data_IF_645200571308
#
_entry.id   IF_645200571308
#
_cell.length_a   1.000
_cell.length_b   1.000
_cell.length_c   1.000
_cell.angle_alpha   90.00
_cell.angle_beta   90.00
_cell.angle_gamma   90.00
#
_symmetry.space_group_name_H-M   'P 1'
#
loop_
_entity.id
_entity.type
_entity.pdbx_description
1 polymer ?
#
# COMPACT_ATOMS: atom_id res chain seq x y z
N UNK A 1 -5.12 -13.66 -11.66
CA UNK A 1 -6.30 -12.78 -11.90
C UNK A 1 -6.32 -12.28 -13.49
N UNK A 2 -7.26 -13.13 -14.46
CA UNK A 2 -7.42 -12.81 -15.79
C UNK A 2 -8.81 -12.36 -16.28
N UNK A 3 -9.24 -11.39 -16.09
CA UNK A 3 -10.41 -10.64 -15.89
C UNK A 3 -10.19 -10.12 -17.29
N UNK A 4 -10.79 -11.17 -18.12
CA UNK A 4 -10.64 -11.00 -20.10
C UNK A 4 -11.68 -9.85 -20.29
N UNK A 5 -11.65 -8.31 -20.84
CA UNK A 5 -12.37 -7.21 -21.38
C UNK A 5 -13.11 -6.28 -19.78
N UNK A 6 -12.10 -5.84 -19.37
CA UNK A 6 -12.42 -4.54 -19.09
C UNK A 6 -11.19 -4.01 -18.58
N UNK A 7 -10.86 -2.56 -18.79
CA UNK A 7 -9.54 -1.55 -18.75
C UNK A 7 -9.45 -1.62 -17.77
N UNK A 8 -8.31 -3.09 -16.99
CA UNK A 8 -7.72 -2.94 -15.87
C UNK A 8 -6.13 -3.03 -15.84
N UNK A 9 -5.83 -3.54 -15.08
CA UNK A 9 -3.93 -2.91 -15.40
C UNK A 9 -3.21 -3.88 -16.39
N UNK A 10 -4.11 -4.30 -17.48
CA UNK A 10 -3.24 -4.94 -18.57
C UNK A 10 -2.60 -6.37 -18.33
N UNK A 11 -1.75 -7.34 -19.56
CA UNK A 11 -0.84 -7.86 -19.12
C UNK A 11 -0.20 -8.01 -18.00
N UNK A 12 0.63 -7.06 -17.45
CA UNK A 12 1.35 -7.14 -15.74
C UNK A 12 0.89 -5.97 -15.24
N UNK A 13 -0.49 -6.62 -14.20
CA UNK A 13 -0.66 -6.09 -12.68
C UNK A 13 0.71 -5.80 -11.88
N UNK A 14 0.21 -4.65 -11.34
CA UNK A 14 1.27 -3.95 -10.11
C UNK A 14 1.21 -4.83 -9.44
N UNK A 15 2.13 -5.14 -8.47
CA UNK A 15 2.33 -6.07 -7.48
C UNK A 15 2.23 -5.09 -6.21
N UNK A 16 1.59 -5.44 -4.65
CA UNK A 16 1.80 -4.27 -3.91
C UNK A 16 2.04 -5.19 -2.76
N UNK A 17 2.97 -4.14 -1.89
CA UNK A 17 3.66 -4.66 -0.33
C UNK A 17 2.73 -3.73 0.52
N UNK A 18 2.51 -3.97 1.61
CA UNK A 18 1.77 -3.11 2.73
C UNK A 18 2.82 -3.65 4.02
N UNK A 19 3.98 -2.68 4.57
CA UNK A 19 4.25 -3.00 5.79
C UNK A 19 4.12 -1.94 6.99
N UNK A 20 4.10 -2.41 7.79
CA UNK A 20 4.20 -1.96 9.53
C UNK A 20 5.43 -1.69 10.14
N UNK A 21 6.02 -0.78 10.12
CA UNK A 21 7.31 0.12 10.37
C UNK A 21 7.33 0.41 12.16
N UNK A 22 6.31 0.89 12.30
CA UNK A 22 6.46 1.68 13.69
C UNK A 22 4.43 1.18 14.13
N UNK A 23 4.69 0.45 14.91
CA UNK A 23 3.43 0.54 15.96
C UNK A 23 3.31 1.58 17.39
N UNK A 24 2.35 1.83 17.95
CA UNK A 24 2.30 2.66 19.44
C UNK A 24 2.69 1.81 20.50
N UNK A 25 3.08 2.06 21.16
CA UNK A 25 3.44 0.94 22.28
C UNK A 25 2.16 0.80 23.47
N UNK A 26 1.92 -0.40 23.62
CA UNK A 26 1.21 -1.25 24.34
C UNK A 26 1.06 -0.71 25.96
N UNK A 27 -0.07 -1.42 26.42
CA UNK A 27 -0.03 -0.69 27.49
C UNK A 27 1.29 -1.01 28.78
N UNK A 28 1.96 -2.15 28.27
CA UNK A 28 3.27 -2.38 28.88
C UNK A 28 4.65 -1.78 28.67
N UNK A 29 4.46 -0.65 27.39
CA UNK A 29 5.43 -0.01 26.55
C UNK A 29 6.22 -0.71 25.88
N UNK A 30 6.18 -1.76 25.37
CA UNK A 30 6.63 -2.42 24.28
C UNK A 30 5.67 -1.56 22.61
N UNK A 31 6.82 -1.89 21.68
CA UNK A 31 5.85 -1.99 20.17
C UNK A 31 4.31 -3.08 20.11
N UNK A 32 3.39 -2.23 20.04
CA UNK A 32 2.12 -3.26 20.13
C UNK A 32 2.12 -4.26 18.74
N UNK A 33 2.34 -5.41 19.14
CA UNK A 33 1.92 -6.67 18.08
C UNK A 33 0.77 -6.07 17.38
N UNK A 34 1.14 -7.07 16.25
CA UNK A 34 -0.25 -7.98 15.24
C UNK A 34 -1.19 -8.43 15.89
N UNK A 35 -2.60 -7.90 15.98
CA UNK A 35 -3.39 -8.83 16.55
C UNK A 35 -4.15 -10.33 15.43
N UNK A 36 -4.15 -9.46 14.46
CA UNK A 36 -4.83 -10.41 13.34
C UNK A 36 -4.16 -10.39 11.84
N UNK A 37 -4.60 -11.20 10.94
CA UNK A 37 -4.43 -10.28 9.17
C UNK A 37 -5.61 -11.45 8.58
N UNK A 38 -6.54 -10.44 8.18
CA UNK A 38 -7.67 -10.95 7.54
C UNK A 38 -8.12 -10.94 6.00
N UNK A 39 -8.56 -11.81 5.32
CA UNK A 39 -8.31 -11.19 3.67
C UNK A 39 -9.85 -11.82 3.25
N UNK A 40 -10.99 -10.57 3.72
CA UNK A 40 -12.10 -10.82 3.41
C UNK A 40 -12.57 -10.48 1.55
N UNK A 41 -13.70 -10.46 1.24
CA UNK A 41 -13.23 -10.10 -0.22
C UNK A 41 -14.81 -9.90 -0.62
N UNK A 42 -15.30 -9.66 -2.09
CA UNK A 42 -16.64 -8.99 -2.16
C UNK A 42 -17.35 -10.39 -2.37
N UNK A 43 -18.64 -10.86 -1.80
CA UNK A 43 -19.02 -11.42 -1.60
C UNK A 43 -20.34 -11.90 -0.62
N UNK A 44 -20.81 -12.69 -0.09
CA UNK A 44 -22.23 -13.02 0.51
C UNK A 44 -21.68 -14.07 2.06
N UNK A 45 -20.63 -14.54 1.67
CA UNK A 45 -19.82 -15.87 2.64
C UNK A 45 -19.90 -15.06 4.35
N UNK A 46 -19.68 -16.04 4.75
CA UNK A 46 -19.57 -15.49 6.47
C UNK A 46 -17.87 -15.16 6.43
N UNK A 47 -17.15 -15.44 5.55
CA UNK A 47 -15.70 -14.81 5.04
C UNK A 47 -15.37 -13.45 4.16
N UNK A 48 -16.79 -13.28 3.66
CA UNK A 48 -17.33 -11.63 2.72
C UNK A 48 -17.00 -10.44 3.38
N UNK A 49 -16.82 -9.16 2.77
CA UNK A 49 -17.09 -8.11 3.51
C UNK A 49 -18.31 -7.98 4.69
N UNK A 50 -17.35 -7.18 5.69
CA UNK A 50 -18.23 -6.74 7.18
C UNK A 50 -19.41 -5.74 6.29
N UNK A 51 -20.39 -5.57 7.23
CA UNK A 51 -21.20 -4.89 7.04
C UNK A 51 -21.82 -3.82 8.24
N UNK A 52 -21.18 -3.75 9.05
CA UNK A 52 -21.75 -3.18 10.44
C UNK A 52 -19.94 -3.77 11.63
N UNK A 53 -20.46 -2.71 12.24
CA UNK A 53 -18.93 -1.83 13.00
C UNK A 53 -18.46 -3.32 14.42
N UNK A 54 -19.60 -4.21 14.46
CA UNK A 54 -19.28 -5.34 15.10
C UNK A 54 -18.30 -6.80 14.02
N UNK A 55 -18.91 -6.51 13.31
CA UNK A 55 -18.44 -7.12 12.07
C UNK A 55 -17.09 -6.89 11.83
N UNK A 56 -16.70 -5.53 11.22
CA UNK A 56 -15.22 -5.18 11.49
C UNK A 56 -14.62 -5.39 12.88
N UNK A 57 -15.07 -5.35 14.04
CA UNK A 57 -14.74 -5.51 15.14
C UNK A 57 -14.21 -6.60 14.99
N UNK A 58 -14.74 -8.00 14.67
CA UNK A 58 -14.16 -9.50 14.82
C UNK A 58 -13.23 -9.40 13.99
N UNK A 59 -13.22 -8.79 12.69
CA UNK A 59 -12.04 -9.03 11.81
C UNK A 59 -10.60 -8.66 12.48
N UNK A 60 -10.74 -7.64 13.21
CA UNK A 60 -9.78 -6.74 14.19
C UNK A 60 -9.41 -8.04 15.58
N UNK A 61 -10.06 -8.98 15.36
CA UNK A 61 -9.55 -9.76 16.41
C UNK A 61 -9.31 -11.33 15.98
N UNK A 62 -9.07 -11.49 14.75
CA UNK A 62 -9.51 -12.59 13.91
C UNK A 62 -10.21 -13.39 13.70
N UNK A 63 -11.77 -13.06 13.65
CA UNK A 63 -12.87 -13.75 13.95
C UNK A 63 -13.70 -13.26 12.50
N UNK A 64 -14.28 -14.02 12.10
CA UNK A 64 -15.08 -13.85 10.92
C UNK A 64 -16.45 -13.11 10.99
N UNK A 65 -16.72 -13.02 9.84
CA UNK A 65 -18.42 -12.05 10.01
C UNK A 65 -19.24 -12.37 10.88
N UNK A 66 -19.39 -13.98 11.09
CA UNK A 66 -20.36 -14.83 11.78
C UNK A 66 -20.01 -15.25 13.28
N UNK A 67 -19.28 -14.33 13.48
CA UNK A 67 -18.54 -15.28 14.61
C UNK A 67 -17.34 -15.94 14.88
N UNK A 68 -17.24 -16.88 13.66
CA UNK A 68 -16.36 -17.86 13.56
C UNK A 68 -15.16 -17.81 13.57
N UNK A 69 -13.95 -17.92 14.98
CA UNK A 69 -12.66 -17.92 14.54
C UNK A 69 -11.87 -18.08 13.19
N UNK A 70 -10.74 -17.52 12.89
CA UNK A 70 -10.33 -18.04 11.89
C UNK A 70 -9.38 -19.27 12.42
N UNK A 71 -9.26 -20.21 11.36
CA UNK A 71 -8.05 -21.20 11.37
C UNK A 71 -7.32 -21.10 10.40
N UNK A 72 -6.33 -22.44 10.80
CA UNK A 72 -5.22 -22.20 9.53
C UNK A 72 -5.42 -23.63 8.59
N UNK A 73 -5.38 -23.09 7.35
CA UNK A 73 -5.25 -23.76 6.10
C UNK A 73 -6.43 -23.33 5.78
N UNK A 74 -6.73 -23.79 3.93
CA UNK A 74 -7.19 -23.32 3.24
C UNK A 74 -8.02 -21.62 3.22
N UNK A 75 -9.21 -21.24 3.08
CA UNK A 75 -9.51 -19.80 3.22
C UNK A 75 -9.53 -19.27 4.37
N UNK A 76 -9.29 -20.22 5.63
CA UNK A 76 -8.83 -19.67 6.95
C UNK A 76 -10.53 -19.89 7.71
N UNK A 77 -11.33 -20.65 7.54
CA UNK A 77 -12.70 -20.96 7.51
C UNK A 77 -13.19 -22.50 7.70
N UNK A 78 -12.65 -22.92 8.85
CA UNK A 78 -13.29 -24.44 9.26
C UNK A 78 -13.82 -24.14 10.68
N UNK A 79 -15.28 -24.93 10.53
CA UNK A 79 -16.21 -24.98 11.66
C UNK A 79 -16.52 -26.36 12.62
N UNK A 80 -15.46 -27.02 11.98
CA UNK A 80 -15.53 -28.24 12.75
C UNK A 80 -14.79 -28.51 13.87
N UNK A 81 -13.46 -28.38 13.29
CA UNK A 81 -12.27 -28.60 14.37
C UNK A 81 -10.54 -27.92 13.88
N UNK A 82 -10.78 -27.04 13.22
CA UNK A 82 -9.82 -26.47 12.56
C UNK A 82 -8.67 -25.70 13.86
N UNK A 83 -7.35 -25.82 13.73
CA UNK A 83 -6.42 -24.95 14.52
C UNK A 83 -6.90 -23.47 14.67
N UNK A 84 -7.46 -22.78 15.47
CA UNK A 84 -7.56 -21.46 15.85
C UNK A 84 -5.95 -20.74 15.12
N UNK A 85 -6.29 -19.81 14.32
CA UNK A 85 -4.77 -18.83 13.96
C UNK A 85 -5.39 -17.63 12.95
N UNK A 86 -5.34 -16.41 13.38
CA UNK A 86 -5.81 -14.98 12.85
C UNK A 86 -4.86 -14.02 12.21
N UNK A 87 -3.79 -15.40 11.51
CA UNK A 87 -2.93 -14.62 10.77
C UNK A 87 -3.06 -15.54 9.32
N UNK A 88 -3.85 -14.59 8.42
CA UNK A 88 -3.62 -15.48 7.77
C UNK A 88 -2.80 -15.59 6.08
N UNK A 89 -2.58 -17.01 5.85
CA UNK A 89 -1.39 -17.05 4.60
C UNK A 89 -0.21 -16.12 5.30
N UNK A 90 0.33 -16.80 6.79
CA UNK A 90 1.35 -16.20 7.28
C UNK A 90 2.39 -17.24 6.70
N UNK A 91 3.72 -16.84 6.19
CA UNK A 91 4.47 -17.62 5.87
C UNK A 91 5.97 -17.11 6.85
N UNK A 92 5.73 -16.57 7.82
CA UNK A 92 6.64 -16.67 8.53
C UNK A 92 7.08 -18.02 9.46
N UNK A 93 5.87 -19.22 9.27
CA UNK A 93 6.22 -20.06 10.07
C UNK A 93 6.55 -21.20 8.81
N UNK A 94 7.66 -21.42 8.72
CA UNK A 94 8.42 -22.54 8.10
C UNK A 94 7.71 -23.60 7.24
N UNK A 95 6.80 -24.42 8.20
CA UNK A 95 5.83 -25.61 8.52
C UNK A 95 4.66 -25.37 7.62
N UNK A 96 3.92 -24.27 7.68
CA UNK A 96 2.78 -24.00 7.44
C UNK A 96 2.80 -24.19 5.96
N UNK A 97 3.55 -24.00 4.81
CA UNK A 97 3.07 -23.91 3.42
C UNK A 97 1.58 -23.42 3.08
N UNK A 98 1.07 -22.11 4.07
CA UNK A 98 0.23 -21.86 3.75
C UNK A 98 -0.28 -20.44 3.05
N UNK A 99 -0.09 -20.33 1.82
CA UNK A 99 -0.58 -18.93 0.73
C UNK A 99 -1.73 -19.11 0.18
N UNK A 100 -2.44 -17.80 -0.06
CA UNK A 100 -3.76 -18.13 -0.71
C UNK A 100 -3.68 -18.78 -1.96
N UNK A 101 -2.59 -18.75 -2.91
CA UNK A 101 -2.37 -19.58 -3.95
C UNK A 101 -2.44 -21.13 -4.07
N UNK A 102 -1.82 -21.47 -3.08
CA UNK A 102 -1.90 -23.09 -2.60
C UNK A 102 -3.08 -23.92 -1.76
N UNK A 103 -3.91 -22.56 -1.15
CA UNK A 103 -5.43 -22.54 -0.82
C UNK A 103 -6.00 -22.83 -2.09
N UNK A 104 -6.13 -22.83 -3.07
CA UNK A 104 -7.38 -23.02 -3.77
C UNK A 104 -8.38 -21.84 -3.87
N UNK A 105 -8.37 -20.93 -3.03
CA UNK A 105 -9.41 -20.28 -3.24
C UNK A 105 -10.03 -19.64 -4.66
N UNK A 106 -11.05 -19.68 -4.62
CA UNK A 106 -12.03 -18.97 -5.71
C UNK A 106 -11.46 -17.15 -5.85
N UNK A 107 -11.42 -17.36 -7.24
CA UNK A 107 -11.07 -15.59 -7.73
C UNK A 107 -12.12 -14.42 -7.35
N UNK A 108 -11.69 -13.46 -6.40
CA UNK A 108 -12.57 -12.47 -5.96
C UNK A 108 -11.75 -11.30 -5.92
N UNK A 109 -12.75 -9.86 -5.85
CA UNK A 109 -12.24 -8.86 -5.04
C UNK A 109 -11.84 -8.87 -3.19
N UNK A 110 -10.69 -9.10 -3.45
CA UNK A 110 -10.12 -9.54 -1.81
C UNK A 110 -9.24 -7.93 -1.35
N UNK A 111 -9.71 -8.31 -0.39
CA UNK A 111 -8.70 -6.95 1.02
C UNK A 111 -7.97 -7.73 1.86
N UNK A 112 -6.92 -6.79 2.43
CA UNK A 112 -6.07 -7.14 3.80
C UNK A 112 -6.88 -6.24 4.61
N UNK A 113 -6.79 -7.12 5.77
CA UNK A 113 -6.76 -5.95 7.28
C UNK A 113 -5.47 -6.60 8.14
N UNK A 114 -5.37 -5.76 8.18
CA UNK A 114 -3.78 -6.11 9.37
C UNK A 114 -4.37 -4.47 10.76
N UNK A 115 -4.33 -5.83 11.71
CA UNK A 115 -4.79 -5.40 12.88
C UNK A 115 -3.55 -4.84 14.17
N UNK A 116 -3.51 -4.01 14.80
CA UNK A 116 -2.74 -4.01 16.12
C UNK A 116 -2.89 -3.52 17.02
N UNK A 117 -2.57 -4.46 18.16
CA UNK A 117 -3.30 -3.82 19.43
C UNK A 117 -3.16 -5.56 20.18
N UNK A 118 -3.62 -5.21 21.76
CA UNK A 118 -4.29 -3.91 21.97
C UNK A 118 -3.77 -2.60 22.58
N UNK A 119 -4.30 -1.61 22.02
CA UNK A 119 -3.56 -0.32 22.51
C UNK A 119 -4.73 0.34 23.62
N UNK A 120 -3.82 0.88 24.36
CA UNK A 120 -4.67 1.63 25.86
C UNK A 120 -4.56 3.11 25.05
N UNK A 121 -5.82 3.57 24.42
CA UNK A 121 -5.74 5.06 24.15
C UNK A 121 -6.57 5.75 25.91
N UNK A 122 -5.86 6.54 26.47
CA UNK A 122 -6.20 7.34 27.04
C UNK A 122 -6.73 9.01 26.98
N UNK A 123 -7.32 9.92 27.57
CA UNK A 123 -7.71 10.72 27.51
C UNK A 123 -6.68 12.11 27.35
N UNK A 124 -6.59 12.14 25.78
CA UNK A 124 -5.21 13.44 25.93
C UNK A 124 -4.03 12.58 25.34
N UNK A 125 -3.80 11.43 25.03
CA UNK A 125 -2.59 10.77 24.86
C UNK A 125 -2.76 10.53 23.15
N UNK A 126 -1.89 11.28 22.50
CA UNK A 126 -1.11 10.66 21.16
C UNK A 126 -0.66 9.66 20.52
N UNK A 127 -0.98 8.38 19.81
CA UNK A 127 -0.26 7.46 19.36
C UNK A 127 0.36 7.80 18.06
N UNK A 128 1.38 7.00 17.78
CA UNK A 128 1.90 7.47 16.31
C UNK A 128 2.43 6.24 15.85
N UNK A 129 1.56 5.87 14.68
CA UNK A 129 1.34 4.92 13.94
C UNK A 129 2.14 4.77 12.38
N UNK A 130 3.33 3.65 12.18
CA UNK A 130 3.81 4.64 10.64
C UNK A 130 3.91 2.55 9.66
N UNK A 131 3.71 3.13 8.78
CA UNK A 131 3.10 2.61 7.80
C UNK A 131 3.90 2.68 6.43
N UNK A 132 4.31 1.75 5.44
CA UNK A 132 4.56 2.06 4.11
C UNK A 132 3.75 1.06 3.24
N UNK A 133 3.38 1.42 2.14
CA UNK A 133 2.49 0.59 0.75
C UNK A 133 3.67 0.72 -0.48
N UNK A 134 4.23 -0.26 -0.26
CA UNK A 134 4.77 -0.36 -1.67
C UNK A 134 4.17 -0.87 -2.88
N UNK A 135 4.76 -0.62 -4.07
CA UNK A 135 3.89 -1.39 -5.51
C UNK A 135 5.42 -1.14 -6.16
N UNK A 136 4.75 -2.02 -7.43
CA UNK A 136 6.21 -2.18 -8.46
C UNK A 136 5.15 -3.00 -9.46
N UNK A 137 5.89 -2.55 -10.57
CA UNK A 137 5.04 -3.68 -12.04
C UNK A 137 6.22 -3.74 -12.66
N UNK A 138 6.55 -5.01 -13.27
CA UNK A 138 7.55 -5.51 -14.26
C UNK A 138 6.89 -5.68 -15.51
N UNK A 139 7.76 -5.89 -16.55
CA UNK A 139 7.60 -6.50 -17.76
C UNK A 139 6.91 -7.79 -18.16
N UNK A 140 7.50 -8.68 -17.07
CA UNK A 140 6.99 -9.86 -16.54
C UNK A 140 5.37 -9.54 -15.94
N UNK A 141 4.81 -11.05 -15.54
CA UNK A 141 3.80 -11.16 -14.77
C UNK A 141 4.25 -11.36 -13.39
N UNK A 142 4.09 -11.04 -12.25
CA UNK A 142 4.15 -11.33 -10.92
C UNK A 142 3.20 -12.07 -10.39
N UNK A 143 3.75 -13.41 -10.17
CA UNK A 143 2.88 -14.39 -9.83
C UNK A 143 3.54 -14.81 -8.41
N UNK A 144 2.79 -15.91 -7.44
CA UNK A 144 2.96 -16.68 -5.67
C UNK A 144 4.44 -17.27 -6.31
N UNK A 145 5.05 -17.57 -7.24
CA UNK A 145 6.16 -18.44 -7.71
C UNK A 145 7.37 -17.61 -7.85
N UNK A 146 7.24 -16.07 -8.06
CA UNK A 146 8.04 -15.15 -8.81
C UNK A 146 8.11 -13.67 -7.58
N UNK A 147 8.25 -13.76 -6.09
CA UNK A 147 8.03 -12.66 -5.49
C UNK A 147 9.32 -12.31 -5.41
N UNK A 148 9.90 -12.54 -5.84
CA UNK A 148 11.46 -11.31 -5.65
C UNK A 148 11.80 -10.36 -5.93
N UNK A 149 10.73 -9.77 -6.90
CA UNK A 149 10.70 -8.40 -7.12
C UNK A 149 9.99 -7.60 -5.53
N UNK A 150 9.37 -7.71 -5.22
CA UNK A 150 8.78 -6.88 -4.17
C UNK A 150 9.12 -7.39 -2.95
N UNK A 151 10.33 -8.61 -2.55
CA UNK A 151 10.74 -8.88 -1.89
C UNK A 151 12.05 -8.06 -1.26
N UNK A 152 12.67 -8.01 -3.02
CA UNK A 152 13.85 -6.87 -3.19
C UNK A 152 13.69 -5.52 -3.02
N UNK A 153 12.30 -5.03 -3.22
CA UNK A 153 11.59 -3.43 -3.14
C UNK A 153 11.45 -2.87 -1.70
N UNK A 154 10.80 -4.57 -0.77
CA UNK A 154 10.34 -4.27 0.43
C UNK A 154 12.14 -4.21 1.44
N UNK A 155 12.96 -4.78 0.71
CA UNK A 155 14.58 -4.93 1.21
C UNK A 155 15.14 -4.04 1.24
N UNK A 156 15.39 -3.29 0.05
CA UNK A 156 15.58 -1.73 -0.33
C UNK A 156 15.11 -0.85 0.72
N UNK A 157 13.46 -0.57 0.83
CA UNK A 157 12.88 0.11 1.74
C UNK A 157 13.35 0.02 3.46
N UNK A 158 13.34 -1.30 3.44
CA UNK A 158 14.00 -1.50 4.79
C UNK A 158 15.24 -1.04 5.47
N UNK A 159 16.33 -1.31 3.95
CA UNK A 159 17.59 -0.34 4.51
C UNK A 159 17.56 1.20 4.45
N UNK A 160 16.64 1.80 3.57
CA UNK A 160 16.37 3.16 3.76
C UNK A 160 15.94 3.66 5.39
N UNK A 161 14.89 2.71 5.47
CA UNK A 161 14.61 3.45 6.57
C UNK A 161 15.70 3.17 7.69
N UNK A 162 16.16 2.07 8.14
CA UNK A 162 16.88 2.21 8.90
C UNK A 162 18.36 3.21 8.54
N UNK A 163 18.53 3.55 7.61
CA UNK A 163 19.56 4.76 7.54
C UNK A 163 18.74 6.03 8.06
N UNK A 164 17.57 6.26 7.54
CA UNK A 164 16.80 7.17 7.91
C UNK A 164 16.64 7.46 9.80
N UNK A 165 16.73 6.31 10.29
CA UNK A 165 16.30 5.87 11.59
C UNK A 165 18.24 6.30 12.40
N UNK A 166 18.98 5.87 11.44
CA UNK A 166 20.25 6.40 12.31
C UNK A 166 20.94 7.32 12.09
N UNK A 167 20.28 7.79 11.27
CA UNK A 167 20.58 9.48 11.41
C UNK A 167 20.44 9.90 12.95
N UNK A 168 21.31 10.26 13.86
CA UNK A 168 20.90 10.96 15.31
C UNK A 168 20.75 12.46 14.85
N UNK A 169 19.98 12.88 15.86
CA UNK A 169 20.34 14.68 15.27
C UNK A 169 21.16 14.89 15.53
N UNK A 170 21.76 15.33 14.81
CA UNK A 170 23.21 16.81 14.56
C UNK A 170 22.05 17.29 13.91
N UNK A 171 21.78 18.28 14.80
CA UNK A 171 21.96 20.40 14.59
C UNK A 171 21.60 20.35 12.95
N UNK A 172 20.29 20.89 12.83
CA UNK A 172 19.74 21.10 11.02
C UNK A 172 21.14 21.54 10.07
N UNK A 173 21.23 21.18 9.34
CA UNK A 173 20.63 21.25 7.75
C UNK A 173 19.39 20.56 7.39
N UNK A 174 18.49 21.30 7.05
CA UNK A 174 17.56 21.11 5.86
C UNK A 174 18.48 20.13 5.09
N UNK A 175 18.03 19.38 5.14
CA UNK A 175 17.94 18.36 3.54
C UNK A 175 17.54 18.96 2.39
N UNK A 176 17.98 19.33 1.75
CA UNK A 176 17.64 20.33 0.25
C UNK A 176 17.12 19.18 -0.74
N UNK A 177 15.31 19.11 0.04
CA UNK A 177 14.35 18.22 -0.79
C UNK A 177 14.84 18.04 -2.27
N UNK A 178 14.86 17.33 -3.01
CA UNK A 178 15.32 16.84 -4.28
C UNK A 178 13.89 16.78 -4.87
N UNK A 179 12.77 16.97 -4.05
CA UNK A 179 11.22 16.46 -4.50
C UNK A 179 10.89 17.46 -5.33
N UNK A 180 9.95 18.00 -6.24
CA UNK A 180 9.99 18.55 -7.48
C UNK A 180 8.92 19.76 -6.67
N UNK A 181 8.80 20.89 -6.92
CA UNK A 181 7.74 21.68 -6.47
C UNK A 181 6.38 21.92 -7.55
N UNK A 182 5.46 21.64 -6.70
CA UNK A 182 4.50 21.25 -7.59
C UNK A 182 3.11 22.39 -6.68
N UNK A 183 2.80 23.24 -7.55
CA UNK A 183 1.72 24.19 -7.45
C UNK A 183 1.10 24.71 -8.57
N UNK A 184 -0.73 25.01 -8.17
CA UNK A 184 -1.51 24.95 -7.00
C UNK A 184 -1.30 23.74 -6.34
N UNK A 185 -1.46 23.35 -5.26
CA UNK A 185 -1.64 22.36 -4.53
C UNK A 185 -2.59 22.40 -2.84
N UNK A 186 -3.98 21.95 -3.29
CA UNK A 186 -4.63 21.62 -4.10
C UNK A 186 -5.06 22.64 -5.97
N UNK A 187 -4.91 21.89 -7.10
CA UNK A 187 -5.15 22.18 -8.40
C UNK A 187 -6.53 22.23 -8.39
N UNK A 188 -7.21 23.31 -9.33
CA UNK A 188 -8.09 23.22 -9.88
C UNK A 188 -7.93 22.72 -11.33
N UNK A 189 -7.62 23.79 -12.39
CA UNK A 189 -7.48 23.74 -13.77
C UNK A 189 -6.00 23.95 -14.42
N UNK A 190 -4.73 23.24 -13.95
CA UNK A 190 -3.46 23.41 -13.91
C UNK A 190 -2.66 23.03 -12.66
N UNK A 191 -1.58 22.56 -13.03
CA UNK A 191 -0.40 22.64 -12.14
C UNK A 191 0.89 22.30 -12.51
N UNK A 192 1.51 23.27 -11.99
CA UNK A 192 3.15 23.82 -12.49
C UNK A 192 3.62 22.85 -11.63
N UNK A 193 4.40 21.87 -12.43
CA UNK A 193 5.56 21.32 -11.96
C UNK A 193 7.21 21.77 -12.24
N UNK A 194 8.08 22.58 -10.76
CA UNK A 194 9.39 22.77 -11.29
C UNK A 194 10.21 21.87 -10.63
N UNK A 195 11.21 21.21 -11.52
CA UNK A 195 11.94 19.99 -11.29
C UNK A 195 12.87 20.57 -10.44
N UNK A 196 13.37 19.89 -9.55
CA UNK A 196 15.01 20.60 -8.95
C UNK A 196 16.36 19.99 -9.49
N UNK A 197 16.20 19.11 -10.26
CA UNK A 197 17.22 18.29 -10.87
C UNK A 197 17.30 19.07 -12.26
N UNK A 198 18.99 18.55 -12.54
CA UNK A 198 18.92 18.73 -14.23
C UNK A 198 19.03 17.47 -14.87
N UNK A 199 18.62 16.43 -14.12
CA UNK A 199 18.60 15.00 -14.38
C UNK A 199 18.03 14.74 -15.71
N UNK A 200 18.22 13.63 -16.90
CA UNK A 200 17.86 13.56 -18.02
C UNK A 200 16.28 13.05 -17.57
N UNK A 201 15.11 14.19 -17.66
CA UNK A 201 14.13 14.03 -17.77
C UNK A 201 13.48 13.13 -18.73
N UNK A 202 12.69 12.32 -18.79
CA UNK A 202 12.01 11.59 -19.82
C UNK A 202 10.81 12.02 -20.02
N UNK A 203 9.71 11.48 -18.91
CA UNK A 203 8.36 11.91 -18.71
C UNK A 203 7.50 12.00 -17.50
N UNK A 204 6.02 12.55 -17.59
CA UNK A 204 5.52 12.40 -16.59
C UNK A 204 4.20 11.22 -16.75
N UNK A 205 4.20 10.51 -15.55
CA UNK A 205 2.66 10.12 -15.48
C UNK A 205 2.03 10.04 -14.28
N UNK A 206 0.78 10.33 -14.62
CA UNK A 206 -0.23 10.76 -13.63
C UNK A 206 -1.19 10.14 -13.64
N UNK A 207 -0.87 9.01 -11.80
CA UNK A 207 -2.01 8.03 -11.59
C UNK A 207 -3.09 8.68 -10.40
N UNK A 208 -4.32 7.69 -10.40
CA UNK A 208 -5.32 7.46 -9.23
C UNK A 208 -5.03 7.13 -8.14
N UNK A 209 -6.10 7.21 -7.10
CA UNK A 209 -5.61 6.24 -6.13
C UNK A 209 -5.33 4.43 -6.18
N UNK A 210 -6.05 4.55 -6.86
CA UNK A 210 -6.05 2.83 -7.36
C UNK A 210 -4.95 2.75 -8.16
N UNK A 211 -4.27 3.75 -7.95
CA UNK A 211 -2.65 3.66 -9.39
C UNK A 211 -3.12 3.02 -10.45
N UNK A 212 -4.10 3.27 -11.30
CA UNK A 212 -4.41 3.52 -12.66
C UNK A 212 -4.30 4.56 -13.17
N UNK A 213 -3.52 4.48 -14.46
CA UNK A 213 -2.50 5.52 -15.38
C UNK A 213 -3.78 6.53 -15.54
N UNK A 214 -4.25 7.68 -15.66
CA UNK A 214 -4.89 8.37 -15.53
C UNK A 214 -4.79 9.24 -17.01
N UNK A 215 -3.20 9.72 -17.03
CA UNK A 215 -2.37 10.68 -17.83
C UNK A 215 -1.42 10.23 -18.04
N UNK A 216 -0.46 10.34 -19.46
CA UNK A 216 0.77 10.43 -19.27
C UNK A 216 1.24 11.40 -20.55
N UNK A 217 2.10 12.47 -20.24
CA UNK A 217 2.62 13.23 -21.13
C UNK A 217 4.00 13.28 -21.12
N UNK A 218 4.69 13.19 -22.70
CA UNK A 218 6.19 13.37 -23.06
C UNK A 218 5.99 14.83 -22.92
N UNK A 219 6.59 15.86 -22.20
CA UNK A 219 7.00 17.20 -22.24
C UNK A 219 8.32 16.97 -22.65
N UNK A 220 8.62 18.43 -23.56
CA UNK A 220 9.30 19.24 -23.67
C UNK A 220 9.63 20.16 -22.44
N UNK A 221 10.79 19.88 -21.75
CA UNK A 221 11.39 20.54 -20.66
C UNK A 221 11.80 21.53 -20.71
N UNK A 222 11.24 23.02 -21.01
CA UNK A 222 11.94 24.34 -21.42
C UNK A 222 12.00 24.75 -19.68
N UNK A 223 12.97 25.18 -19.67
CA UNK A 223 13.50 26.16 -18.18
C UNK A 223 13.14 24.69 -16.78
N UNK A 224 13.43 23.55 -16.74
CA UNK A 224 13.09 22.68 -15.55
C UNK A 224 11.83 23.03 -14.97
N UNK A 225 10.95 23.11 -16.00
CA UNK A 225 9.56 23.50 -15.26
C UNK A 225 8.29 22.85 -16.76
N UNK A 226 7.19 22.33 -15.99
CA UNK A 226 6.10 21.78 -16.97
C UNK A 226 4.96 22.26 -16.36
N UNK A 227 3.95 22.83 -17.35
CA UNK A 227 2.56 22.70 -16.52
C UNK A 227 1.79 21.46 -17.51
N UNK A 228 0.76 20.87 -16.33
CA UNK A 228 -0.05 19.39 -16.87
C UNK A 228 -1.22 20.31 -16.45
N UNK A 229 -2.39 19.70 -17.20
CA UNK A 229 -3.98 20.05 -17.32
C UNK A 229 -4.25 19.09 -16.28
N UNK A 230 -5.14 19.52 -15.30
CA UNK A 230 -5.87 19.05 -14.29
C UNK A 230 -7.53 19.32 -14.20
N UNK A 231 -8.22 20.10 -15.51
CA UNK A 231 -9.24 20.57 -15.33
C UNK A 231 -10.47 19.40 -15.93
N UNK A 232 -10.08 18.18 -16.57
CA UNK A 232 -10.53 17.23 -17.06
C UNK A 232 -10.45 15.76 -15.46
N UNK A 233 -9.58 15.95 -14.46
CA UNK A 233 -9.64 15.00 -13.51
C UNK A 233 -10.46 15.45 -12.67
N UNK A 234 -11.01 14.18 -12.22
CA UNK A 234 -12.36 14.12 -10.65
C UNK A 234 -11.59 14.67 -9.23
N UNK A 235 -12.43 15.45 -8.27
CA UNK A 235 -12.09 15.84 -7.24
C UNK A 235 -11.38 14.84 -6.65
N UNK A 236 -10.06 14.71 -6.17
CA UNK A 236 -9.44 13.51 -5.60
C UNK A 236 -7.91 13.49 -5.27
N UNK A 237 -7.53 12.52 -4.94
CA UNK A 237 -5.57 12.55 -4.63
C UNK A 237 -5.26 11.56 -5.72
N UNK A 238 -4.49 12.27 -6.44
CA UNK A 238 -3.33 11.56 -7.85
C UNK A 238 -1.84 11.53 -7.49
N UNK A 239 -1.01 10.54 -7.92
CA UNK A 239 0.40 10.68 -7.66
C UNK A 239 1.12 10.84 -9.14
N UNK A 240 1.72 12.02 -8.83
CA UNK A 240 2.61 12.03 -10.66
C UNK A 240 3.72 11.55 -9.99
N UNK A 241 4.38 10.85 -11.15
CA UNK A 241 5.34 9.66 -11.62
C UNK A 241 6.07 10.57 -12.57
N UNK A 242 7.32 11.13 -12.21
CA UNK A 242 8.49 12.02 -12.87
C UNK A 242 9.33 10.61 -13.03
N UNK A 243 9.72 10.35 -14.32
CA UNK A 243 10.31 9.13 -14.65
C UNK A 243 12.08 10.02 -15.06
N UNK A 244 13.18 9.70 -14.59
CA UNK A 244 13.80 9.82 -15.27
C UNK A 244 15.16 8.74 -16.30
N UNK A 245 16.16 9.18 -16.44
CA UNK A 245 17.25 8.37 -17.01
C UNK A 245 17.72 6.85 -16.19
N UNK A 246 17.29 7.36 -14.61
CA UNK A 246 18.38 6.15 -13.72
C UNK A 246 17.05 6.29 -12.27
N UNK A 247 16.85 7.03 -12.15
CA UNK A 247 15.26 7.07 -11.07
C UNK A 247 14.01 7.30 -11.44
N UNK A 248 13.14 7.71 -10.64
CA UNK A 248 11.70 7.63 -10.72
C UNK A 248 11.42 8.44 -9.60
N UNK A 249 10.68 9.68 -9.39
CA UNK A 249 10.84 10.18 -7.77
C UNK A 249 8.60 10.28 -7.94
N UNK A 250 8.19 10.61 -7.12
CA UNK A 250 6.71 10.50 -6.90
C UNK A 250 6.14 11.46 -6.33
N UNK A 251 5.28 11.82 -6.18
CA UNK A 251 4.53 13.25 -5.59
C UNK A 251 3.23 13.13 -5.15
N UNK A 252 2.51 13.24 -4.33
CA UNK A 252 1.67 13.65 -4.40
C UNK A 252 0.39 15.24 -4.98
N UNK A 253 -0.31 15.03 -5.63
CA UNK A 253 -0.98 16.12 -6.02
C UNK A 253 -2.80 15.89 -5.20
N UNK A 254 -3.25 16.84 -5.32
CA UNK A 254 -4.58 17.09 -4.95
C UNK A 254 -5.44 17.81 -5.68
N UNK A 255 -6.44 17.06 -6.54
CA UNK A 255 -7.53 17.78 -7.70
C UNK A 255 -8.46 18.65 -6.74
N UNK A 256 -9.12 19.57 -6.82
CA UNK A 256 -10.37 19.85 -6.33
C UNK A 256 -10.69 21.24 -7.31
N UNK A 257 -11.64 21.27 -7.65
CA UNK A 257 -12.44 21.95 -8.68
C UNK A 257 -13.90 23.06 -7.83
#
# INVERSE_FOLDING_TARGET
ENSGFSTGYGLNPPAIAYQIIKTPNDATGNPAELSSVMTPYNGTSPTSDPNNASEYYNYMKGVWRDGTPATMGGNGYDRSNGTLYPFMYDLSIDSLNWTECEANNSAHDRRLLLSVGPLNMEQNISMKFTNAVLWTRDTAAIDCGNLDFVTGAVDFMNVQLEQELNKAPLSSNELVSDAPKIFPNPASDKVFVELNSTDDFKNVELYDLQARLVSAEIVAVDDHSFMLNTRNLKDGIYFLSLNYSDRRSISKLIVKH
#
